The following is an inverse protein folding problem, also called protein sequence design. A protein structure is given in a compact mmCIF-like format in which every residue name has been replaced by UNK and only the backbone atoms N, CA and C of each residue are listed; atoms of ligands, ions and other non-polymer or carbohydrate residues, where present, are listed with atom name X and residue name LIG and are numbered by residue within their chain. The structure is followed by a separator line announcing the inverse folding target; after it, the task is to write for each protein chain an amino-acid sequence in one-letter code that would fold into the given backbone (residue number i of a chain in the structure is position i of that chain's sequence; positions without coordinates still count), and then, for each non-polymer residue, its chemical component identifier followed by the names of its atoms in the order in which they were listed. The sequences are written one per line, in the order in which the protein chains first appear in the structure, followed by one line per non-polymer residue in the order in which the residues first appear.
data_IF_538334111154
#
_entry.id   IF_538334111154
#
_cell.length_a   1.000
_cell.length_b   1.000
_cell.length_c   1.000
_cell.angle_alpha   90.00
_cell.angle_beta   90.00
_cell.angle_gamma   90.00
#
_symmetry.space_group_name_H-M   'P 1'
#
loop_
_entity.id
_entity.type
_entity.pdbx_description
1 polymer ?
#
# COMPACT_ATOMS: atom_id res chain seq x y z
N UNK A 1 14.71 -26.68 -30.54
CA UNK A 1 13.92 -25.35 -30.71
C UNK A 1 13.64 -25.48 -28.85
N UNK A 2 12.31 -26.53 -28.75
CA UNK A 2 11.88 -27.28 -27.38
C UNK A 2 13.18 -27.25 -25.88
N UNK A 3 14.21 -27.99 -26.08
CA UNK A 3 15.30 -28.29 -25.09
C UNK A 3 16.02 -26.96 -25.25
N UNK A 4 16.13 -25.83 -26.43
CA UNK A 4 16.77 -24.61 -25.51
C UNK A 4 15.81 -23.83 -24.97
N UNK A 5 14.82 -23.70 -25.11
CA UNK A 5 13.75 -22.96 -23.65
C UNK A 5 13.47 -23.44 -22.68
N UNK A 6 13.18 -25.14 -22.48
CA UNK A 6 13.12 -25.59 -21.18
C UNK A 6 14.85 -25.25 -20.53
N UNK A 7 15.62 -25.24 -21.16
CA UNK A 7 17.34 -24.70 -20.24
C UNK A 7 17.23 -23.37 -19.46
N UNK A 8 16.48 -22.56 -20.87
CA UNK A 8 16.19 -20.98 -20.48
C UNK A 8 15.03 -21.42 -19.11
N UNK A 9 13.90 -21.92 -19.41
CA UNK A 9 13.23 -22.12 -18.08
C UNK A 9 13.64 -22.47 -17.37
N UNK A 10 14.47 -23.54 -17.67
CA UNK A 10 15.41 -24.04 -15.79
C UNK A 10 16.28 -23.54 -15.41
N UNK A 11 16.71 -22.35 -16.09
CA UNK A 11 18.05 -21.59 -15.60
C UNK A 11 17.61 -20.53 -15.04
N UNK A 12 16.25 -19.82 -15.53
CA UNK A 12 15.48 -18.90 -14.89
C UNK A 12 15.07 -19.29 -13.51
N UNK A 13 14.51 -20.19 -13.59
CA UNK A 13 13.49 -20.88 -12.40
C UNK A 13 15.02 -21.31 -11.16
N UNK A 14 16.28 -21.89 -11.56
CA UNK A 14 17.68 -22.11 -10.71
C UNK A 14 18.48 -20.80 -10.60
N UNK A 15 18.14 -19.44 -11.34
CA UNK A 15 18.09 -18.20 -10.81
C UNK A 15 17.40 -17.29 -9.77
N UNK A 16 16.07 -17.96 -9.89
CA UNK A 16 15.02 -17.51 -9.30
C UNK A 16 14.97 -18.32 -7.95
N UNK A 17 15.55 -19.42 -7.68
CA UNK A 17 15.80 -20.59 -6.12
C UNK A 17 16.88 -19.28 -5.80
N UNK A 18 17.49 -19.39 -6.61
CA UNK A 18 19.34 -18.67 -6.18
C UNK A 18 19.27 -17.48 -6.05
N UNK A 19 18.13 -16.79 -6.40
CA UNK A 19 18.23 -15.03 -6.24
C UNK A 19 17.87 -14.62 -4.98
N UNK A 20 18.86 -15.03 -3.99
CA UNK A 20 19.60 -14.76 -2.83
C UNK A 20 18.22 -14.67 -1.81
N UNK A 21 18.06 -16.01 -0.64
CA UNK A 21 17.04 -16.15 0.16
C UNK A 21 17.34 -14.83 1.49
N UNK A 22 18.62 -14.04 1.05
CA UNK A 22 19.10 -13.15 2.02
C UNK A 22 18.11 -11.57 1.91
N UNK A 23 17.96 -11.63 1.12
CA UNK A 23 17.32 -10.13 0.27
C UNK A 23 16.05 -9.90 1.47
N UNK A 24 14.65 -10.52 1.34
CA UNK A 24 13.89 -10.68 2.21
C UNK A 24 14.10 -10.49 3.88
N UNK A 25 15.45 -11.22 4.01
CA UNK A 25 15.50 -11.15 5.64
C UNK A 25 16.45 -9.72 6.40
N UNK A 26 17.23 -9.44 5.52
CA UNK A 26 18.35 -8.38 5.58
C UNK A 26 17.44 -7.35 5.26
N UNK A 27 15.91 -7.02 4.85
CA UNK A 27 15.72 -5.55 4.50
C UNK A 27 14.61 -5.54 5.37
N UNK A 28 14.23 -6.88 5.86
CA UNK A 28 13.56 -6.45 6.73
C UNK A 28 14.49 -5.86 8.39
N UNK A 29 15.48 -6.50 8.71
CA UNK A 29 16.29 -6.51 9.49
C UNK A 29 16.84 -4.59 9.42
N UNK A 30 17.02 -3.98 7.88
CA UNK A 30 17.20 -3.02 7.48
C UNK A 30 16.23 -2.03 7.96
N UNK A 31 14.82 -2.50 7.41
CA UNK A 31 13.48 -1.50 7.83
C UNK A 31 13.78 -1.44 9.23
N UNK A 32 13.42 -1.60 9.71
CA UNK A 32 13.65 -1.80 12.18
C UNK A 32 14.56 -0.90 12.03
N UNK A 33 15.96 -0.95 11.84
CA UNK A 33 16.64 0.20 11.98
C UNK A 33 16.91 1.25 11.65
N UNK A 34 16.30 1.36 10.30
CA UNK A 34 15.46 2.88 9.71
C UNK A 34 14.60 3.12 10.33
N UNK A 35 13.47 2.33 11.02
CA UNK A 35 12.34 3.16 11.81
C UNK A 35 13.29 3.45 12.98
N UNK A 36 14.11 2.59 13.37
CA UNK A 36 14.85 3.68 14.45
C UNK A 36 15.77 4.66 14.85
N UNK A 37 16.29 4.75 13.52
CA UNK A 37 16.92 5.82 12.89
C UNK A 37 15.86 7.45 12.19
N UNK A 38 14.96 6.88 11.74
CA UNK A 38 13.79 7.86 11.89
C UNK A 38 13.18 8.73 12.95
N UNK A 39 12.94 7.71 13.69
CA UNK A 39 12.36 7.98 15.52
C UNK A 39 13.42 9.25 15.91
N UNK A 40 14.56 8.67 16.26
CA UNK A 40 15.51 9.47 16.43
C UNK A 40 15.84 10.55 15.88
N UNK A 41 15.84 10.47 14.63
CA UNK A 41 15.89 11.95 13.97
C UNK A 41 14.52 12.28 14.27
N UNK A 42 13.70 12.07 14.33
CA UNK A 42 12.63 13.31 14.30
C UNK A 42 12.34 13.62 15.65
N UNK A 43 12.91 12.90 16.79
CA UNK A 43 13.20 13.44 17.71
C UNK A 43 14.21 14.74 18.06
N UNK A 44 15.14 14.70 17.20
CA UNK A 44 16.51 15.28 17.16
C UNK A 44 15.99 16.60 16.90
N UNK A 45 15.52 16.99 15.53
CA UNK A 45 14.53 17.85 14.97
C UNK A 45 14.02 18.67 15.67
N UNK A 46 12.90 17.71 16.42
CA UNK A 46 11.81 18.10 16.90
C UNK A 46 11.95 19.01 18.38
N UNK A 47 13.25 18.62 19.04
CA UNK A 47 14.14 19.45 20.07
C UNK A 47 14.72 20.48 19.38
N UNK A 48 14.83 20.69 18.52
CA UNK A 48 15.26 22.31 17.96
C UNK A 48 14.42 22.93 17.35
N UNK A 49 13.26 22.66 16.15
CA UNK A 49 12.74 23.41 15.63
C UNK A 49 11.00 22.95 16.08
N UNK A 50 10.96 22.52 17.03
CA UNK A 50 9.41 22.36 17.23
C UNK A 50 9.51 23.15 19.14
N UNK A 51 9.21 24.50 19.65
CA UNK A 51 9.29 25.09 21.17
C UNK A 51 8.52 24.06 21.96
N UNK A 52 7.85 23.52 21.48
CA UNK A 52 6.20 23.06 22.13
C UNK A 52 6.58 21.42 22.20
N UNK A 53 7.31 21.19 21.50
CA UNK A 53 7.88 19.53 21.69
C UNK A 53 8.69 19.54 23.06
N UNK A 54 8.97 20.70 23.42
CA UNK A 54 9.52 20.08 25.27
C UNK A 54 8.98 20.25 26.09
N UNK A 55 7.28 21.02 25.81
CA UNK A 55 5.89 21.29 26.77
C UNK A 55 5.28 19.83 26.91
N UNK A 56 5.84 18.76 25.85
CA UNK A 56 4.80 17.50 25.40
C UNK A 56 5.39 16.80 27.05
N UNK A 57 4.13 16.00 27.46
CA UNK A 57 4.19 15.02 27.97
C UNK A 57 4.84 14.05 27.82
N UNK A 58 5.75 12.94 28.63
CA UNK A 58 6.06 12.02 28.15
C UNK A 58 5.24 10.76 27.13
N UNK A 59 3.95 10.97 27.40
CA UNK A 59 3.54 10.17 26.11
C UNK A 59 3.41 10.70 25.02
N UNK A 60 3.06 11.95 24.67
CA UNK A 60 2.71 12.26 23.78
C UNK A 60 4.23 13.15 22.80
N UNK A 61 5.41 12.99 23.14
CA UNK A 61 6.90 12.88 22.60
C UNK A 61 6.84 11.55 22.09
N UNK A 62 6.82 10.65 22.91
CA UNK A 62 6.70 9.35 22.09
C UNK A 62 6.18 9.19 21.10
N UNK A 63 4.21 9.68 20.68
CA UNK A 63 3.47 9.74 20.00
C UNK A 63 3.87 10.18 18.89
N UNK A 64 4.68 11.59 19.18
CA UNK A 64 5.08 12.70 18.14
C UNK A 64 6.10 11.87 17.55
N UNK A 65 7.15 11.25 17.85
CA UNK A 65 8.56 10.49 17.55
C UNK A 65 7.81 9.39 16.81
N UNK A 66 6.65 8.79 16.83
CA UNK A 66 6.47 7.63 16.47
C UNK A 66 5.50 8.29 14.41
N UNK A 67 4.70 8.73 14.78
CA UNK A 67 4.24 9.67 14.07
C UNK A 67 5.59 10.20 13.04
N UNK A 68 6.68 10.71 13.37
CA UNK A 68 7.44 11.13 12.22
C UNK A 68 8.00 9.85 11.68
N UNK A 69 8.45 9.27 12.39
CA UNK A 69 8.67 8.04 11.97
C UNK A 69 7.81 7.41 10.66
N UNK A 70 6.75 7.08 11.33
CA UNK A 70 5.48 6.32 10.22
C UNK A 70 5.50 7.26 8.75
N UNK A 71 5.38 8.42 9.00
CA UNK A 71 5.59 9.39 8.03
C UNK A 71 6.07 9.38 7.25
N UNK A 72 8.11 8.91 7.91
CA UNK A 72 9.22 8.85 6.87
C UNK A 72 9.24 7.19 5.87
N UNK A 73 8.69 6.16 6.55
CA UNK A 73 8.40 5.40 5.85
C UNK A 73 7.45 5.54 5.06
N UNK A 74 6.12 5.95 4.90
CA UNK A 74 4.58 6.49 4.03
C UNK A 74 5.31 6.93 2.96
N UNK A 75 6.42 8.35 2.86
CA UNK A 75 6.87 8.97 2.48
C UNK A 75 7.52 7.87 1.40
N UNK A 76 8.52 7.19 1.45
CA UNK A 76 9.84 6.10 1.43
C UNK A 76 8.70 4.97 0.27
N UNK A 77 7.62 4.49 0.86
CA UNK A 77 7.08 3.43 0.72
C UNK A 77 5.97 3.92 -0.84
N UNK A 78 5.21 5.15 -0.58
CA UNK A 78 4.71 5.89 -1.85
C UNK A 78 6.04 6.10 -2.90
N UNK A 79 6.95 6.59 -2.68
CA UNK A 79 8.27 7.43 -3.70
C UNK A 79 7.87 5.65 -4.70
N UNK A 80 8.73 4.70 -4.21
CA UNK A 80 9.26 3.42 -4.49
C UNK A 80 7.85 2.65 -5.17
N UNK A 81 6.51 2.64 -4.63
CA UNK A 81 5.49 2.20 -5.35
C UNK A 81 5.25 2.71 -6.74
N UNK A 82 4.79 4.53 -6.43
CA UNK A 82 4.76 5.00 -7.91
C UNK A 82 6.06 4.70 -8.75
N UNK A 83 7.15 4.58 -8.42
CA UNK A 83 8.44 4.47 -9.31
C UNK A 83 8.31 2.98 -10.12
N UNK A 84 8.04 2.05 -9.43
CA UNK A 84 7.75 0.72 -9.63
C UNK A 84 6.47 0.62 -10.25
N UNK A 85 5.28 1.24 -10.20
CA UNK A 85 4.14 0.84 -10.69
C UNK A 85 4.19 1.85 -12.08
N UNK A 86 4.49 2.83 -12.34
CA UNK A 86 4.40 3.97 -13.17
C UNK A 86 5.74 4.14 -13.57
N UNK A 87 6.49 4.15 -13.34
CA UNK A 87 7.84 4.54 -14.30
C UNK A 87 8.70 3.36 -14.69
N UNK A 88 8.31 1.75 -14.92
CA UNK A 88 9.30 0.69 -14.46
C UNK A 88 8.86 0.01 -15.77
N UNK A 89 9.29 -1.16 -16.53
CA UNK A 89 8.63 -1.93 -16.92
C UNK A 89 8.04 -3.26 -16.64
N UNK A 90 8.66 -3.08 -15.15
CA UNK A 90 8.32 -4.43 -14.21
C UNK A 90 7.17 -5.35 -14.02
N UNK A 91 5.86 -4.08 -14.15
CA UNK A 91 4.30 -4.76 -14.15
C UNK A 91 3.72 -3.68 -15.62
N UNK A 92 4.50 -4.12 -16.70
CA UNK A 92 4.00 -3.32 -18.00
C UNK A 92 2.97 -4.24 -18.68
N UNK A 93 2.11 -4.88 -18.94
CA UNK A 93 1.44 -5.02 -20.00
C UNK A 93 1.88 -5.52 -21.37
N UNK A 94 3.43 -5.05 -21.52
CA UNK A 94 4.21 -5.55 -22.70
C UNK A 94 5.07 -6.68 -22.48
N UNK A 95 4.90 -7.35 -21.21
CA UNK A 95 6.07 -7.92 -20.87
C UNK A 95 4.87 -9.86 -20.57
N UNK A 96 5.50 -10.70 -21.37
CA UNK A 96 4.40 -11.84 -21.32
C UNK A 96 4.17 -12.76 -19.91
N UNK A 97 3.88 -12.80 -19.39
CA UNK A 97 3.41 -13.95 -18.24
C UNK A 97 2.24 -12.75 -17.40
N UNK A 98 1.52 -13.78 -16.08
CA UNK A 98 0.58 -13.10 -15.51
C UNK A 98 1.14 -11.46 -14.60
N UNK A 99 0.91 -10.92 -14.41
CA UNK A 99 1.50 -9.79 -13.70
C UNK A 99 1.58 -9.85 -12.11
N UNK A 100 0.91 -10.90 -11.48
CA UNK A 100 0.87 -11.27 -10.35
C UNK A 100 1.80 -12.68 -9.61
N UNK A 101 2.88 -12.71 -10.67
CA UNK A 101 4.20 -13.10 -10.66
C UNK A 101 5.09 -12.50 -10.91
N UNK A 102 5.36 -11.42 -10.90
CA UNK A 102 6.43 -10.34 -11.48
C UNK A 102 6.91 -9.57 -10.30
N UNK A 103 7.97 -9.96 -9.70
CA UNK A 103 8.86 -9.27 -8.85
C UNK A 103 10.15 -8.96 -9.44
N UNK A 104 11.30 -7.87 -8.48
CA UNK A 104 12.26 -8.03 -8.65
C UNK A 104 13.15 -7.87 -7.56
N UNK A 105 14.19 -7.93 -7.32
CA UNK A 105 15.60 -7.42 -6.05
C UNK A 105 14.96 -6.51 -5.33
N UNK A 106 14.67 -5.11 -6.14
CA UNK A 106 13.83 -3.66 -5.45
C UNK A 106 13.00 -3.73 -5.13
N UNK A 107 12.11 -4.20 -5.69
CA UNK A 107 11.00 -4.64 -5.20
C UNK A 107 10.49 -5.47 -4.05
N UNK A 108 11.16 -6.49 -4.09
CA UNK A 108 11.07 -7.58 -2.91
C UNK A 108 11.95 -6.98 -1.53
N UNK A 109 12.66 -5.91 -1.74
CA UNK A 109 13.61 -5.33 -1.22
C UNK A 109 12.89 -4.51 -0.03
N UNK A 110 12.13 -3.19 -1.08
CA UNK A 110 11.42 -2.39 -0.56
C UNK A 110 9.80 -2.49 0.28
N UNK A 111 9.56 -3.72 0.26
CA UNK A 111 8.61 -4.88 0.88
C UNK A 111 9.21 -5.31 2.37
N UNK A 112 10.04 -5.59 1.95
CA UNK A 112 10.90 -5.78 3.38
C UNK A 112 11.31 -4.96 4.47
N UNK A 113 11.50 -3.71 3.31
CA UNK A 113 11.87 -2.32 4.70
C UNK A 113 10.73 -2.05 5.24
N UNK A 114 9.44 -2.60 4.36
CA UNK A 114 7.83 -1.82 4.72
C UNK A 114 7.51 -3.18 6.09
N UNK A 115 7.75 -4.51 5.21
CA UNK A 115 7.45 -5.87 7.20
C UNK A 115 8.12 -5.22 8.53
N UNK A 116 10.04 -5.04 8.36
CA UNK A 116 10.43 -4.31 9.13
C UNK A 116 9.74 -3.21 9.87
N UNK A 117 8.95 -2.07 8.83
CA UNK A 117 8.25 -0.87 9.66
C UNK A 117 7.12 -1.39 10.21
N UNK A 118 6.18 -2.32 9.63
CA UNK A 118 4.90 -2.82 10.48
C UNK A 118 4.77 -3.27 11.50
N UNK A 119 6.17 -4.62 11.97
CA UNK A 119 6.43 -5.00 12.91
C UNK A 119 6.81 -4.05 14.20
N UNK A 120 7.98 -2.65 13.81
CA UNK A 120 7.95 -2.30 14.70
C UNK A 120 7.35 -1.38 15.63
N UNK A 121 6.20 -0.91 14.64
CA UNK A 121 5.25 -0.12 14.68
C UNK A 121 4.21 -0.71 15.29
N UNK A 122 3.61 -2.20 14.89
CA UNK A 122 2.99 -2.54 15.30
C UNK A 122 3.21 -3.12 17.05
N UNK A 123 4.83 -3.64 17.31
CA UNK A 123 5.68 -3.69 19.01
C UNK A 123 5.14 -2.24 19.46
N UNK A 124 5.54 -1.32 19.29
CA UNK A 124 5.22 0.72 19.67
C UNK A 124 3.69 0.10 20.32
N UNK A 125 2.71 -0.08 19.44
CA UNK A 125 1.06 0.41 19.56
C UNK A 125 0.40 -0.89 20.63
N UNK A 126 1.55 -2.39 20.68
CA UNK A 126 1.10 -3.39 21.76
C UNK A 126 1.78 -2.70 22.96
N UNK A 127 2.83 -2.47 22.57
CA UNK A 127 3.92 -1.81 23.98
C UNK A 127 3.13 -0.65 24.48
N UNK A 128 2.13 0.29 24.03
CA UNK A 128 2.24 1.00 24.60
C UNK A 128 0.01 1.25 25.14
N UNK A 129 -0.37 0.26 24.16
CA UNK A 129 -1.64 0.11 23.93
C UNK A 129 -2.13 0.43 25.39
N UNK A 130 -3.56 1.57 25.46
CA UNK A 130 -3.94 2.44 24.30
C UNK A 130 -3.92 3.17 23.75
N UNK A 131 -2.73 3.83 24.04
CA UNK A 131 -1.96 4.93 24.47
C UNK A 131 -1.90 5.78 22.57
N UNK A 132 -1.17 4.85 22.26
CA UNK A 132 -0.83 4.58 20.56
C UNK A 132 -1.86 4.90 19.44
N UNK A 133 -3.07 4.05 19.73
CA UNK A 133 -4.39 3.48 18.77
C UNK A 133 -5.52 2.70 19.60
N UNK A 134 -6.25 2.56 18.83
CA UNK A 134 -7.57 1.38 19.35
C UNK A 134 -7.19 0.21 18.60
N UNK A 135 -7.90 -0.46 18.62
CA UNK A 135 -8.19 -1.88 18.02
C UNK A 135 -8.18 -1.83 16.54
N UNK A 136 -8.77 -0.43 16.20
CA UNK A 136 -9.00 -0.50 14.84
C UNK A 136 -7.31 -0.05 13.75
N UNK A 137 -6.34 -0.20 14.70
CA UNK A 137 -5.05 0.19 14.51
C UNK A 137 -4.35 -1.24 14.73
N UNK A 138 -4.82 -2.04 16.12
CA UNK A 138 -3.85 -3.43 15.98
C UNK A 138 -4.16 -4.45 14.38
N UNK A 139 -5.70 -4.32 14.62
CA UNK A 139 -6.17 -5.03 13.09
C UNK A 139 -5.74 -4.42 11.91
N UNK A 140 -5.53 -2.96 11.96
CA UNK A 140 -4.89 -2.95 10.37
C UNK A 140 -3.67 -3.07 9.94
N UNK A 141 -3.17 -2.78 11.47
CA UNK A 141 -1.23 -2.98 11.16
C UNK A 141 -0.95 -4.78 11.12
N UNK A 142 -1.73 -5.50 11.74
CA UNK A 142 -1.50 -6.75 11.85
C UNK A 142 -2.30 -7.17 10.11
N UNK A 143 -3.03 -6.97 9.85
CA UNK A 143 -3.67 -6.97 8.25
C UNK A 143 -2.26 -6.97 6.88
N UNK A 144 -2.30 -5.87 7.54
CA UNK A 144 -1.31 -5.08 6.70
C UNK A 144 0.05 -6.01 6.54
N UNK A 145 0.93 -6.15 8.38
CA UNK A 145 1.62 -7.00 7.92
C UNK A 145 1.78 -8.23 7.67
N UNK A 146 1.05 -9.32 7.50
CA UNK A 146 0.50 -10.33 7.02
C UNK A 146 0.71 -10.49 5.53
N UNK A 147 0.12 -9.34 5.12
CA UNK A 147 -0.21 -9.29 3.29
C UNK A 147 1.28 -8.82 2.32
N UNK A 148 1.68 -7.71 3.42
CA UNK A 148 2.86 -7.25 2.72
C UNK A 148 3.99 -8.62 2.74
N UNK A 149 4.27 -9.19 4.34
CA UNK A 149 5.06 -9.99 4.43
C UNK A 149 4.62 -11.57 3.75
N UNK A 150 3.34 -12.01 3.53
CA UNK A 150 3.00 -13.14 2.22
C UNK A 150 3.79 -12.33 0.52
N UNK A 151 3.57 -11.21 0.25
CA UNK A 151 3.75 -10.93 -1.16
C UNK A 151 5.49 -10.56 -0.92
N UNK A 152 6.28 -10.15 -0.19
CA UNK A 152 7.25 -10.29 0.04
C UNK A 152 8.14 -11.76 -0.24
N UNK A 153 7.53 -12.62 1.03
CA UNK A 153 7.88 -14.13 0.85
C UNK A 153 7.86 -14.75 -0.57
N UNK A 154 6.80 -14.72 -1.20
CA UNK A 154 6.36 -15.47 -2.06
C UNK A 154 6.67 -14.53 -3.28
N UNK A 155 6.76 -14.09 -3.84
CA UNK A 155 7.07 -13.12 -4.47
C UNK A 155 5.84 -12.95 -5.44
N UNK A 156 4.54 -13.19 -4.93
CA UNK A 156 3.87 -13.02 -5.73
C UNK A 156 2.60 -11.74 -5.12
N UNK A 157 2.00 -11.48 -6.23
CA UNK A 157 0.86 -10.22 -5.75
C UNK A 157 1.72 -8.79 -5.80
N UNK A 158 2.75 -8.76 -5.94
CA UNK A 158 3.60 -7.42 -5.93
C UNK A 158 2.87 -6.21 -6.15
N UNK A 159 2.67 -6.23 -7.60
CA UNK A 159 2.12 -5.09 -8.11
C UNK A 159 -0.01 -4.92 -6.99
N UNK A 160 -0.71 -5.51 -7.06
CA UNK A 160 -1.54 -5.15 -6.06
C UNK A 160 -1.09 -4.67 -4.91
N UNK A 161 -0.06 -5.11 -4.36
CA UNK A 161 0.65 -4.40 -3.10
C UNK A 161 1.08 -3.78 -3.13
N UNK A 162 1.59 -2.84 -4.06
CA UNK A 162 2.27 -2.09 -4.33
C UNK A 162 0.91 -0.56 -4.85
N UNK A 163 -0.03 -1.08 -5.51
CA UNK A 163 -0.83 -0.36 -5.98
C UNK A 163 -1.85 0.17 -4.24
N UNK A 164 -2.04 -0.64 -3.80
CA UNK A 164 -2.23 -0.43 -2.24
C UNK A 164 -1.50 0.56 -1.49
N UNK A 165 0.03 0.29 -1.65
CA UNK A 165 0.85 0.93 -0.92
C UNK A 165 0.90 2.84 -1.24
N UNK A 166 0.66 2.95 -2.48
CA UNK A 166 0.08 4.37 -2.79
C UNK A 166 -0.66 4.83 -1.96
N UNK A 167 -1.38 3.99 -1.09
CA UNK A 167 -2.52 5.25 -0.42
C UNK A 167 -1.39 5.46 0.92
N UNK A 168 -0.43 5.04 1.45
CA UNK A 168 -0.04 5.56 2.34
C UNK A 168 0.50 6.68 2.31
N UNK A 169 0.30 7.75 0.80
CA UNK A 169 0.47 9.06 0.58
C UNK A 169 -0.18 9.77 1.90
N UNK A 170 -1.27 9.27 2.36
CA UNK A 170 -2.17 9.80 3.07
C UNK A 170 -1.86 10.13 4.09
N UNK A 171 -0.81 8.86 5.32
CA UNK A 171 -0.15 8.91 6.30
C UNK A 171 0.64 10.39 6.91
N UNK A 172 1.53 10.74 5.80
CA UNK A 172 2.29 11.99 6.32
C UNK A 172 1.27 13.12 6.11
N UNK A 173 0.04 13.30 5.71
CA UNK A 173 -1.13 14.48 5.64
C UNK A 173 -1.98 14.06 7.00
N UNK A 174 -2.30 12.66 7.35
CA UNK A 174 -2.89 12.47 8.98
C UNK A 174 -2.20 13.14 9.88
N UNK A 175 -0.56 12.67 10.30
CA UNK A 175 0.69 12.91 10.99
C UNK A 175 0.73 14.55 10.81
N UNK A 176 0.89 15.26 10.12
CA UNK A 176 1.11 16.67 9.94
C UNK A 176 -0.03 17.22 10.59
N UNK A 177 -1.39 16.84 10.03
CA UNK A 177 -2.71 17.39 10.83
C UNK A 177 -2.83 17.13 12.42
N UNK A 178 -1.97 16.44 12.74
CA UNK A 178 -1.96 15.95 14.29
C UNK A 178 -0.88 16.82 15.22
N UNK A 179 0.48 16.78 14.29
CA UNK A 179 1.60 17.71 14.37
C UNK A 179 0.76 19.11 14.51
N UNK A 180 -0.05 19.54 13.64
CA UNK A 180 -0.18 21.30 13.85
C UNK A 180 -1.54 21.03 14.82
N UNK A 181 -2.31 20.01 14.76
CA UNK A 181 -3.20 20.22 16.52
C UNK A 181 -2.32 19.92 17.49
N UNK A 182 -1.35 19.50 17.72
CA UNK A 182 -0.57 18.88 19.20
C UNK A 182 0.26 20.39 19.68
N UNK A 183 0.77 21.58 18.13
CA UNK A 183 1.00 22.37 18.63
C UNK A 183 0.30 23.65 18.86
N UNK A 184 -1.02 23.53 18.98
CA UNK A 184 -2.21 24.33 19.33
C UNK A 184 -2.53 25.34 17.67
N UNK A 185 -1.96 24.53 16.87
CA UNK A 185 -2.26 25.40 15.53
C UNK A 185 -3.56 25.34 14.67
N UNK A 186 -4.80 24.86 15.27
CA UNK A 186 -5.79 24.84 14.55
C UNK A 186 -6.33 25.44 13.97
N UNK A 187 -6.07 26.88 14.38
CA UNK A 187 -6.79 28.00 13.71
C UNK A 187 -5.46 28.60 12.37
N UNK A 188 -4.48 27.91 12.69
CA UNK A 188 -3.84 28.19 11.39
C UNK A 188 -3.96 28.35 9.73
N UNK A 189 -3.63 28.75 9.09
CA UNK A 189 -3.96 28.79 7.29
C UNK A 189 -3.44 26.72 6.98
N UNK A 190 -2.00 27.05 7.85
CA UNK A 190 -1.36 25.38 7.59
C UNK A 190 -2.68 24.27 7.98
N UNK A 191 -3.41 24.73 8.86
CA UNK A 191 -3.88 23.04 9.38
C UNK A 191 -5.05 22.91 8.39
N UNK A 192 -5.94 24.29 7.93
CA UNK A 192 -6.98 24.76 6.33
C UNK A 192 -6.24 23.83 5.13
N UNK A 193 -5.05 24.33 5.02
CA UNK A 193 -3.93 23.65 3.97
C UNK A 193 -4.61 22.25 3.36
N UNK A 194 -3.91 22.02 4.84
CA UNK A 194 -3.68 20.37 5.13
C UNK A 194 -4.81 19.81 4.67
N UNK A 195 -6.25 19.97 5.58
CA UNK A 195 -7.40 19.32 5.74
C UNK A 195 -7.73 19.77 4.18
N UNK A 196 -7.66 20.48 3.21
CA UNK A 196 -7.98 20.46 1.75
C UNK A 196 -7.21 19.27 0.99
N UNK A 197 -5.91 19.13 1.10
CA UNK A 197 -4.80 18.34 0.58
C UNK A 197 -5.52 17.02 1.25
N UNK A 198 -5.39 16.39 2.32
CA UNK A 198 -5.92 15.37 2.88
C UNK A 198 -7.31 14.82 2.09
N UNK A 199 -8.24 15.72 2.04
CA UNK A 199 -9.86 15.02 1.19
C UNK A 199 -9.43 15.21 -0.20
N UNK A 200 -8.58 16.50 -0.78
CA UNK A 200 -8.27 15.89 -2.37
C UNK A 200 -7.23 14.38 -2.52
N UNK A 201 -6.52 14.30 -1.68
CA UNK A 201 -5.96 13.44 -1.90
C UNK A 201 -6.10 12.10 -1.38
N UNK A 202 -6.97 11.61 -0.25
CA UNK A 202 -8.00 10.74 -0.08
C UNK A 202 -8.90 10.38 -1.30
N UNK A 203 -10.01 11.38 -1.96
CA UNK A 203 -10.72 11.33 -3.65
C UNK A 203 -9.87 10.93 -4.24
N UNK A 204 -8.86 11.42 -4.51
CA UNK A 204 -8.26 11.05 -5.90
C UNK A 204 -7.46 9.08 -5.88
N UNK A 205 -6.91 9.03 -4.82
CA UNK A 205 -6.44 7.65 -4.27
C UNK A 205 -7.57 6.95 -4.07
N UNK A 206 -8.76 7.04 -3.66
CA UNK A 206 -10.13 6.12 -3.88
C UNK A 206 -11.10 6.39 -4.95
N UNK A 207 -11.10 7.17 -5.80
CA UNK A 207 -11.70 6.97 -6.70
C UNK A 207 -10.37 6.78 -8.17
N UNK A 208 -9.06 6.38 -8.03
CA UNK A 208 -8.67 4.88 -8.66
C UNK A 208 -9.17 3.71 -8.29
N UNK A 209 -9.21 3.43 -7.13
CA UNK A 209 -9.69 2.23 -6.41
C UNK A 209 -11.14 1.74 -7.05
N UNK A 210 -12.12 2.95 -7.28
CA UNK A 210 -13.39 2.58 -7.11
C UNK A 210 -13.29 2.45 -8.83
N UNK A 211 -12.49 3.53 -9.59
CA UNK A 211 -12.53 2.77 -11.27
C UNK A 211 -12.48 1.97 -11.82
N UNK A 212 -11.25 1.00 -10.90
CA UNK A 212 -11.02 -0.47 -11.23
C UNK A 212 -12.25 -1.70 -11.03
N UNK A 213 -13.20 -1.38 -9.68
CA UNK A 213 -14.09 -1.75 -9.16
C UNK A 213 -15.64 -1.28 -10.13
N UNK A 214 -15.42 0.00 -10.64
CA UNK A 214 -16.57 -0.02 -11.67
C UNK A 214 -16.52 -0.87 -13.13
N UNK A 215 -14.81 -0.81 -13.50
CA UNK A 215 -14.50 -1.51 -15.26
C UNK A 215 -14.89 -2.75 -14.65
N UNK A 216 -15.66 -3.80 -13.71
CA UNK A 216 -15.35 -5.42 -13.47
C UNK A 216 -17.17 -5.18 -13.14
N UNK A 217 -17.71 -4.27 -12.49
CA UNK A 217 -18.98 -4.12 -11.87
C UNK A 217 -20.18 -3.76 -13.52
N UNK A 218 -19.47 -2.53 -14.38
CA UNK A 218 -20.15 -2.76 -15.30
C UNK A 218 -20.70 -3.15 -16.41
N UNK A 219 -19.60 -4.24 -16.57
CA UNK A 219 -19.66 -5.28 -17.99
C UNK A 219 -20.35 -5.85 -16.70
N UNK A 220 -20.30 -6.67 -16.08
CA UNK A 220 -21.26 -7.54 -15.30
C UNK A 220 -22.91 -7.33 -15.49
N UNK A 221 -22.68 -6.02 -14.68
CA UNK A 221 -24.26 -5.46 -15.08
C UNK A 221 -24.91 -5.63 -16.38
N UNK A 222 -23.92 -4.85 -17.55
CA UNK A 222 -24.57 -4.89 -18.81
C UNK A 222 -24.69 -5.91 -19.06
N UNK A 223 -23.92 -7.27 -19.26
CA UNK A 223 -24.00 -8.39 -19.43
C UNK A 223 -25.42 -9.07 -18.60
N UNK A 224 -25.70 -8.51 -17.61
CA UNK A 224 -26.68 -9.64 -17.04
C UNK A 224 -28.16 -8.85 -17.79
N UNK A 225 -27.99 -7.62 -18.04
CA UNK A 225 -28.83 -6.79 -18.58
C UNK A 225 -29.24 -6.98 -20.15
N UNK A 226 -28.33 -7.33 -20.87
CA UNK A 226 -28.02 -7.81 -22.61
C UNK A 226 -28.71 -9.40 -22.50
N UNK A 227 -28.37 -10.05 -21.44
CA UNK A 227 -29.09 -11.69 -21.10
C UNK A 227 -30.36 -11.61 -21.32
N UNK A 228 -31.41 -10.99 -20.27
CA UNK A 228 -32.53 -10.40 -20.00
C UNK A 228 -32.98 -10.36 -21.26
N UNK A 229 -32.87 -9.37 -21.88
CA UNK A 229 -33.43 -8.83 -22.94
C UNK A 229 -33.41 -9.82 -24.36
N UNK A 230 -32.41 -10.60 -24.68
CA UNK A 230 -32.26 -11.39 -25.28
C UNK A 230 -32.96 -12.76 -25.20
N UNK A 231 -33.18 -13.20 -23.94
CA UNK A 231 -34.31 -13.94 -23.33
C UNK A 231 -35.84 -13.33 -24.09
N UNK A 232 -36.23 -12.20 -23.60
CA UNK A 232 -37.67 -11.45 -23.57
C UNK A 232 -37.29 -11.67 -25.25
N UNK A 233 -36.37 -11.38 -26.02
CA UNK A 233 -36.60 -11.54 -27.76
C UNK A 233 -36.91 -12.77 -27.92
N UNK A 234 -36.30 -13.86 -27.57
CA UNK A 234 -36.26 -15.41 -28.18
C UNK A 234 -37.62 -16.08 -27.75
N UNK A 235 -38.13 -15.34 -26.22
CA UNK A 235 -39.56 -16.00 -26.08
C UNK A 235 -40.73 -14.94 -26.97
N UNK A 236 -40.58 -13.36 -27.37
CA UNK A 236 -41.13 -13.05 -28.50
C UNK A 236 -40.97 -14.05 -30.13
N UNK A 237 -39.88 -14.20 -30.20
CA UNK A 237 -39.81 -14.93 -31.69
C UNK A 237 -40.55 -16.45 -31.39
N UNK A 238 -40.65 -17.26 -30.21
CA UNK A 238 -41.35 -18.45 -30.40
C UNK A 238 -42.98 -18.52 -30.00
N UNK A 239 -43.09 -17.17 -29.54
CA UNK A 239 -44.39 -16.85 -29.90
C UNK A 239 -45.03 -16.44 -30.77
N UNK A 240 -44.23 -15.59 -32.17
CA UNK A 240 -44.44 -15.67 -33.63
C UNK A 240 -44.55 -16.81 -33.96
N UNK A 241 -43.42 -17.68 -34.03
CA UNK A 241 -43.55 -18.81 -34.26
C UNK A 241 -44.53 -19.92 -34.22
N UNK A 242 -44.71 -20.17 -33.02
CA UNK A 242 -46.51 -20.86 -32.83
C UNK A 242 -47.30 -20.39 -33.70
N UNK A 243 -47.57 -19.33 -34.22
CA UNK A 243 -48.68 -18.59 -34.77
C UNK A 243 -48.72 -18.99 -36.37
N UNK A 244 -47.53 -19.53 -36.59
CA UNK A 244 -46.99 -20.18 -38.05
C UNK A 244 -47.16 -21.61 -38.26
N UNK A 245 -47.39 -22.11 -36.69
CA UNK A 245 -47.70 -23.72 -36.63
C UNK A 245 -48.47 -24.01 -36.56
#
# INVERSE_FOLDING_TARGET
MAMTGYKYQAGLMRDYLLADPVVPYTSVLIGIVLCKMAYDLTRLLSSFYFKCYSSLTKIQRVEWNNRGMSSAHAIFITAISLYLVVSTDLFSDRLKGPITFRNSIISTFALGVSVGYFIADLAMIFWLYPSLGGMEYVLHHTLALVAIAYTMLSGEGQFYTYMILISETTTPEINLRWFLDTAGMKKSSAYLVNGILMFVAWLVVQMHAFGYYLTFVVPAALFVMNTMWFMKILKGVKKTLGKWS
#
